data_IF_410020488504
#
_entry.id   IF_410020488504
#
_cell.length_a   1.000
_cell.length_b   1.000
_cell.length_c   1.000
_cell.angle_alpha   90.00
_cell.angle_beta   90.00
_cell.angle_gamma   90.00
#
_symmetry.space_group_name_H-M   'P 1'
#
loop_
_entity.id
_entity.type
_entity.pdbx_description
1 polymer ?
#
# COMPACT_ATOMS: atom_id res chain seq x y z
N UNK A 1 9.78 42.62 54.31
CA UNK A 1 9.23 41.96 53.27
C UNK A 1 10.29 41.42 51.88
N UNK A 2 10.68 40.12 51.77
CA UNK A 2 11.41 39.58 50.56
C UNK A 2 10.56 38.25 50.46
N UNK A 3 10.36 38.31 48.95
CA UNK A 3 9.58 37.46 48.11
C UNK A 3 10.66 36.28 47.26
N UNK A 4 10.81 35.24 47.57
CA UNK A 4 11.79 34.23 46.94
C UNK A 4 10.47 34.17 45.90
N UNK A 5 11.06 34.02 44.28
CA UNK A 5 10.80 33.82 42.95
C UNK A 5 11.22 31.76 43.18
N UNK A 6 9.61 31.37 42.77
CA UNK A 6 9.71 29.94 42.64
C UNK A 6 10.08 29.81 40.91
N UNK A 7 11.18 29.17 40.90
CA UNK A 7 11.79 28.59 39.59
C UNK A 7 10.81 27.20 39.38
N UNK A 8 9.65 27.49 38.21
CA UNK A 8 9.26 26.18 37.57
C UNK A 8 10.21 25.35 36.90
N UNK A 9 10.95 24.32 36.92
CA UNK A 9 11.86 23.40 36.49
C UNK A 9 10.59 22.63 34.78
N UNK A 10 11.19 23.57 33.91
CA UNK A 10 10.72 22.40 32.69
C UNK A 10 11.55 21.47 31.85
N UNK A 11 10.38 19.91 32.64
CA UNK A 11 10.91 19.19 32.34
C UNK A 11 11.53 18.98 31.15
N UNK A 12 12.39 19.08 30.78
CA UNK A 12 12.46 18.08 28.84
C UNK A 12 12.95 16.56 28.83
N UNK A 13 11.42 15.63 28.96
CA UNK A 13 11.03 14.25 28.55
C UNK A 13 11.63 14.29 27.16
N UNK A 14 12.22 13.08 27.36
CA UNK A 14 12.70 12.87 25.81
C UNK A 14 12.00 12.30 24.99
N UNK A 15 11.72 12.50 23.18
CA UNK A 15 10.38 12.32 22.51
C UNK A 15 11.59 11.07 21.84
N UNK A 16 10.35 9.90 22.43
CA UNK A 16 11.30 8.59 21.91
C UNK A 16 10.78 8.91 20.21
N UNK A 17 11.13 9.02 19.18
CA UNK A 17 10.94 8.72 17.61
C UNK A 17 10.80 7.43 18.09
N UNK A 18 9.26 6.79 17.42
CA UNK A 18 8.90 5.92 16.72
C UNK A 18 9.43 5.15 15.52
N UNK A 19 10.40 4.69 15.73
CA UNK A 19 11.18 3.64 14.57
C UNK A 19 9.83 3.10 13.64
N UNK A 20 9.53 3.54 12.50
CA UNK A 20 8.41 3.06 11.58
C UNK A 20 8.71 1.27 11.20
N UNK A 21 8.17 0.09 11.63
CA UNK A 21 8.37 -0.93 11.25
C UNK A 21 8.22 -1.24 10.08
N UNK A 22 8.71 -2.01 9.26
CA UNK A 22 9.77 -2.15 7.83
C UNK A 22 8.16 -2.60 7.66
N UNK A 23 7.35 -2.18 5.97
CA UNK A 23 6.27 -2.61 5.67
C UNK A 23 6.07 -3.69 5.67
N UNK A 24 5.14 -4.69 5.94
CA UNK A 24 5.06 -6.23 5.98
C UNK A 24 4.55 -6.39 4.07
N UNK A 25 5.34 -7.45 4.10
CA UNK A 25 5.04 -8.46 2.90
C UNK A 25 3.73 -9.02 3.03
N UNK A 26 3.07 -9.17 2.11
CA UNK A 26 1.98 -10.17 2.19
C UNK A 26 2.62 -11.17 1.97
N UNK A 27 2.08 -12.49 2.67
CA UNK A 27 1.76 -13.99 2.10
C UNK A 27 1.54 -14.26 0.89
N UNK A 28 1.86 -15.34 0.32
CA UNK A 28 1.71 -15.75 -1.26
C UNK A 28 0.22 -16.02 -1.40
N UNK A 29 -0.55 -16.35 -0.97
CA UNK A 29 -1.68 -17.06 -0.76
C UNK A 29 -2.83 -15.33 -0.70
N UNK A 30 -2.13 -14.42 0.38
CA UNK A 30 -2.34 -13.08 0.33
C UNK A 30 -2.20 -12.12 -0.81
N UNK A 31 -1.35 -12.27 -1.59
CA UNK A 31 -0.93 -11.55 -2.74
C UNK A 31 -1.72 -12.16 -3.89
N UNK A 32 -2.31 -13.15 -4.06
CA UNK A 32 -3.14 -13.90 -4.85
C UNK A 32 -4.68 -13.64 -4.45
N UNK A 33 -5.15 -13.30 -3.16
CA UNK A 33 -6.10 -13.08 -3.62
C UNK A 33 -6.25 -11.77 -3.42
N UNK A 34 -5.67 -10.40 -3.00
CA UNK A 34 -5.21 -9.38 -3.46
C UNK A 34 -5.52 -8.82 -5.06
N UNK A 35 -4.55 -9.62 -6.04
CA UNK A 35 -4.67 -9.65 -7.12
C UNK A 35 -5.98 -9.97 -8.08
N UNK A 36 -6.47 -10.99 -7.46
CA UNK A 36 -7.92 -11.50 -8.17
C UNK A 36 -8.76 -10.61 -7.60
N UNK A 37 -9.09 -9.61 -6.15
CA UNK A 37 -10.05 -8.65 -5.70
C UNK A 37 -9.56 -7.46 -6.87
N UNK A 38 -8.78 -7.20 -7.15
CA UNK A 38 -8.41 -6.23 -8.21
C UNK A 38 -8.49 -6.74 -9.37
N UNK A 39 -9.42 -7.09 -9.63
CA UNK A 39 -9.94 -7.75 -11.13
C UNK A 39 -8.26 -8.44 -12.00
N UNK A 40 -7.08 -8.83 -11.50
CA UNK A 40 -5.99 -9.06 -12.44
C UNK A 40 -6.48 -10.47 -12.26
N UNK A 41 -5.41 -11.11 -13.53
CA UNK A 41 -5.40 -12.46 -14.10
C UNK A 41 -4.02 -13.10 -14.38
N UNK A 42 -4.00 -14.26 -13.87
CA UNK A 42 -2.12 -14.80 -13.92
C UNK A 42 -1.96 -15.27 -15.39
N UNK A 43 -1.21 -14.34 -15.82
CA UNK A 43 -0.52 -14.88 -17.15
C UNK A 43 1.12 -15.55 -17.40
N UNK A 44 1.23 -16.52 -17.71
CA UNK A 44 2.30 -16.97 -17.18
C UNK A 44 3.38 -17.05 -15.49
N UNK A 45 3.92 -15.97 -15.22
CA UNK A 45 4.33 -15.95 -14.07
C UNK A 45 3.77 -14.31 -13.37
N UNK A 46 3.61 -13.90 -14.43
CA UNK A 46 3.04 -12.20 -13.91
C UNK A 46 1.54 -11.97 -14.08
N UNK A 47 0.71 -11.24 -13.20
CA UNK A 47 -0.39 -10.79 -12.79
C UNK A 47 -0.69 -9.73 -13.96
N UNK A 48 -1.80 -9.38 -14.78
CA UNK A 48 -2.39 -8.56 -15.11
C UNK A 48 -3.60 -8.07 -15.05
N UNK A 49 -3.80 -7.05 -15.15
CA UNK A 49 -5.54 -6.12 -15.00
C UNK A 49 -6.11 -7.19 -16.52
N UNK A 50 -7.50 -6.65 -16.92
CA UNK A 50 -7.90 -6.60 -18.46
C UNK A 50 -7.04 -5.49 -19.05
N UNK A 51 -6.90 -4.57 -19.07
CA UNK A 51 -5.83 -4.25 -20.17
C UNK A 51 -4.78 -4.50 -20.11
N UNK A 52 -3.89 -5.35 -19.37
CA UNK A 52 -2.16 -5.49 -19.43
C UNK A 52 -2.53 -6.82 -20.03
N UNK A 53 -3.48 -7.27 -20.25
CA UNK A 53 -3.82 -8.58 -20.79
C UNK A 53 -3.46 -8.65 -22.12
N UNK A 54 -3.72 -7.74 -23.03
CA UNK A 54 -4.09 -7.08 -24.80
C UNK A 54 -2.54 -6.28 -24.81
N UNK A 55 -2.24 -5.20 -23.60
CA UNK A 55 -0.73 -5.03 -24.03
C UNK A 55 0.10 -5.22 -25.14
N UNK A 56 0.32 -4.98 -26.49
CA UNK A 56 1.12 -5.59 -26.45
C UNK A 56 2.66 -4.64 -26.75
N UNK A 57 2.73 -3.21 -25.83
CA UNK A 57 3.97 -2.70 -25.99
C UNK A 57 4.84 -3.15 -25.16
N UNK A 58 6.12 -2.87 -25.64
CA UNK A 58 7.18 -3.03 -25.20
C UNK A 58 7.57 -1.68 -23.64
N UNK A 59 6.75 -1.16 -23.51
CA UNK A 59 6.45 0.05 -22.17
C UNK A 59 5.52 -1.04 -21.09
N UNK A 60 5.43 -2.04 -21.17
CA UNK A 60 4.67 -2.73 -20.29
C UNK A 60 5.33 -2.98 -19.22
N UNK A 61 4.41 -2.65 -17.94
CA UNK A 61 5.04 -3.07 -16.74
C UNK A 61 4.28 -4.22 -15.93
N UNK A 62 3.99 -5.65 -15.34
CA UNK A 62 3.17 -6.11 -14.76
C UNK A 62 2.83 -5.37 -13.66
N UNK A 63 1.61 -6.16 -13.15
CA UNK A 63 1.28 -6.09 -11.88
C UNK A 63 1.93 -6.13 -10.76
N UNK A 64 2.03 -5.37 -9.94
CA UNK A 64 2.84 -5.16 -8.23
C UNK A 64 1.94 -4.71 -7.31
N UNK A 65 2.01 -5.13 -6.44
CA UNK A 65 1.68 -4.96 -4.59
C UNK A 65 2.65 -3.95 -4.27
N UNK A 66 2.68 -2.20 -4.57
CA UNK A 66 3.45 -1.29 -4.21
C UNK A 66 2.94 -1.24 -2.51
N UNK A 67 2.40 -1.38 -1.95
CA UNK A 67 1.98 -1.08 -0.93
C UNK A 67 0.84 -1.96 -0.23
N UNK A 68 1.57 -2.53 1.42
CA UNK A 68 0.63 -3.43 1.97
C UNK A 68 1.01 -3.11 3.56
N UNK A 69 0.02 -2.29 4.09
CA UNK A 69 0.08 -1.60 4.98
C UNK A 69 -1.50 -0.76 5.42
N UNK A 70 -2.28 -0.52 7.14
CA UNK A 70 -3.17 -0.27 7.17
C UNK A 70 -3.23 1.36 7.11
N UNK A 71 -3.88 1.36 5.60
CA UNK A 71 -4.08 2.96 5.18
C UNK A 71 -5.18 4.09 5.54
N UNK A 72 -6.34 2.88 6.26
CA UNK A 72 -7.52 3.70 7.08
C UNK A 72 -7.61 3.77 8.10
N UNK A 73 -6.71 2.95 8.59
CA UNK A 73 -6.70 3.21 10.08
C UNK A 73 -7.79 2.17 11.15
N UNK A 74 -8.12 1.13 10.16
CA UNK A 74 -8.85 0.20 10.73
C UNK A 74 -8.73 -0.98 10.99
N UNK A 75 -7.11 -0.88 11.04
CA UNK A 75 -6.41 -2.00 12.26
C UNK A 75 -6.57 -3.73 11.23
N UNK A 76 -6.64 -3.00 10.00
CA UNK A 76 -6.42 -4.04 8.47
C UNK A 76 -5.55 -3.72 8.02
N UNK A 77 -4.60 -4.40 6.90
CA UNK A 77 -3.97 -4.23 5.91
C UNK A 77 -4.75 -3.81 4.64
N UNK A 78 -4.68 -2.26 4.26
CA UNK A 78 -4.83 -2.18 2.49
C UNK A 78 -3.52 -2.29 1.84
N UNK A 79 -3.89 -2.59 0.54
CA UNK A 79 -2.86 -3.26 -0.16
C UNK A 79 -3.07 -1.97 -1.79
N UNK A 80 -2.25 -1.09 -2.12
CA UNK A 80 -2.24 -0.82 -3.48
C UNK A 80 -1.62 -1.15 -4.38
N UNK A 81 -2.26 -2.10 -5.42
CA UNK A 81 -1.79 -2.99 -6.74
C UNK A 81 -1.52 -1.56 -7.77
N UNK A 82 -0.60 -1.85 -8.74
CA UNK A 82 -0.26 -1.30 -9.31
C UNK A 82 -0.24 -1.84 -10.83
N UNK A 83 0.16 -1.36 -12.15
CA UNK A 83 -0.12 -2.10 -13.18
C UNK A 83 0.54 -0.87 -13.91
N UNK A 84 1.77 -0.98 -15.18
CA UNK A 84 2.73 -0.08 -16.11
C UNK A 84 1.72 -0.08 -17.25
N UNK A 85 1.78 0.45 -18.22
CA UNK A 85 2.11 0.84 -19.73
C UNK A 85 1.26 2.17 -20.45
N UNK A 86 2.14 2.41 -21.34
CA UNK A 86 1.67 3.53 -21.94
C UNK A 86 0.46 3.42 -22.62
N UNK A 87 -0.08 1.97 -23.18
CA UNK A 87 -1.30 1.27 -23.98
C UNK A 87 -2.28 1.99 -23.04
N UNK A 88 -2.65 1.63 -22.15
CA UNK A 88 -3.82 1.47 -21.10
C UNK A 88 -3.87 3.13 -20.67
N UNK A 89 -2.50 3.69 -19.91
CA UNK A 89 -2.26 4.46 -18.88
C UNK A 89 -1.60 6.48 -19.59
N UNK A 90 -1.79 6.29 -20.82
CA UNK A 90 -0.68 6.97 -21.73
C UNK A 90 0.35 7.47 -21.00
N UNK A 91 0.45 9.12 -20.98
CA UNK A 91 1.98 9.48 -20.44
C UNK A 91 1.69 9.09 -18.93
N UNK A 92 0.38 9.36 -17.98
CA UNK A 92 1.06 8.83 -17.07
C UNK A 92 1.93 7.63 -16.40
N UNK A 93 1.26 6.44 -17.29
CA UNK A 93 2.13 5.32 -17.45
C UNK A 93 1.91 4.14 -16.75
N UNK A 94 0.85 4.63 -16.01
CA UNK A 94 0.41 3.65 -14.57
C UNK A 94 -0.80 3.91 -14.29
N UNK A 95 -1.57 2.77 -13.88
CA UNK A 95 -2.53 2.55 -13.28
C UNK A 95 -2.77 1.85 -11.81
N UNK A 96 -3.59 2.41 -10.68
CA UNK A 96 -3.39 1.77 -9.36
C UNK A 96 -5.05 1.69 -8.91
N UNK A 97 -5.17 0.46 -8.19
CA UNK A 97 -6.32 -0.17 -7.35
C UNK A 97 -5.87 -0.09 -5.70
N UNK A 98 -6.26 0.21 -4.87
CA UNK A 98 -6.73 0.28 -3.73
C UNK A 98 -7.66 -0.57 -3.15
N UNK A 99 -7.25 -1.62 -2.05
CA UNK A 99 -8.04 -2.91 -1.96
C UNK A 99 -8.14 -3.17 -0.13
N UNK A 100 -9.13 -2.83 0.14
CA UNK A 100 -8.98 -2.99 2.01
C UNK A 100 -9.37 -4.51 2.08
N UNK A 101 -8.53 -5.21 3.05
CA UNK A 101 -8.80 -6.22 3.85
C UNK A 101 -10.43 -6.01 4.76
N UNK A 102 -11.51 -6.99 5.17
CA UNK A 102 -12.44 -6.86 5.47
C UNK A 102 -12.24 -7.97 6.62
N UNK A 103 -13.31 -7.81 7.29
CA UNK A 103 -13.17 -8.22 8.98
C UNK A 103 -13.77 -9.90 8.37
N UNK A 104 -14.09 -10.22 7.29
CA UNK A 104 -14.18 -11.70 7.09
C UNK A 104 -13.26 -12.09 6.12
N UNK A 105 -12.14 -11.50 6.18
CA UNK A 105 -10.85 -11.72 5.48
C UNK A 105 -10.87 -11.06 3.84
N UNK A 106 -12.02 -11.30 3.29
CA UNK A 106 -12.02 -10.70 1.96
C UNK A 106 -11.35 -9.73 1.57
N UNK A 107 -11.35 -9.54 0.35
CA UNK A 107 -10.24 -7.98 -0.24
C UNK A 107 -11.52 -7.66 -0.45
N UNK A 108 -11.22 -5.62 -0.65
CA UNK A 108 -12.84 -5.07 -1.99
C UNK A 108 -11.82 -3.72 -2.11
N UNK A 109 -12.06 -3.84 -3.12
CA UNK A 109 -11.63 -2.21 -3.39
C UNK A 109 -13.25 -1.19 -3.85
#
# INVERSE_FOLDING_TARGET
MRILPAFAALMLGPVAAAQAAPAATPSVAEQIAIYKAAGFAKKGTTWRSECGRDDPSASYMPGSIDEYRDINGDGRPDAVVNEGGTYCYGNTGNGYWILSKQANGAWKG
#
